data_IF_042372126632
#
_entry.id   IF_042372126632
#
_cell.length_a   1.000
_cell.length_b   1.000
_cell.length_c   1.000
_cell.angle_alpha   90.00
_cell.angle_beta   90.00
_cell.angle_gamma   90.00
#
_symmetry.space_group_name_H-M   'P 1'
#
loop_
_entity.id
_entity.type
_entity.pdbx_description
1 polymer ?
#
# COMPACT_ATOMS: atom_id res chain seq x y z
N UNK A 1 -12.64 28.55 -14.41
CA UNK A 1 -12.10 28.18 -15.66
C UNK A 1 -11.42 26.82 -16.29
N UNK A 2 -12.20 26.00 -16.49
CA UNK A 2 -11.42 24.54 -16.86
C UNK A 2 -10.76 23.87 -18.02
N UNK A 3 -10.54 25.34 -18.83
CA UNK A 3 -10.18 25.21 -19.89
C UNK A 3 -8.30 25.42 -20.04
N UNK A 4 -8.00 25.90 -18.66
CA UNK A 4 -6.38 26.59 -18.40
C UNK A 4 -5.68 25.67 -18.12
N UNK A 5 -6.25 24.54 -17.43
CA UNK A 5 -5.00 23.35 -16.50
C UNK A 5 -4.79 22.62 -17.74
N UNK A 6 -3.03 23.02 -18.32
CA UNK A 6 -2.74 21.57 -18.85
C UNK A 6 -2.30 20.61 -18.05
N UNK A 7 -2.60 19.21 -18.18
CA UNK A 7 -2.39 18.61 -17.70
C UNK A 7 -0.64 18.44 -17.97
N UNK A 8 -0.44 18.50 -16.84
CA UNK A 8 1.12 18.51 -16.56
C UNK A 8 1.79 17.32 -16.10
N UNK A 9 2.63 16.38 -16.42
CA UNK A 9 3.17 14.90 -15.96
C UNK A 9 3.31 14.83 -14.58
N UNK A 10 2.84 13.50 -14.05
CA UNK A 10 3.24 13.88 -11.99
C UNK A 10 4.88 13.61 -12.18
N UNK A 11 5.32 14.67 -11.41
CA UNK A 11 6.56 14.64 -10.94
C UNK A 11 6.98 13.15 -10.78
N UNK A 12 8.44 12.59 -10.60
CA UNK A 12 9.00 12.06 -10.01
C UNK A 12 8.90 11.44 -8.49
N UNK A 13 8.55 10.34 -8.32
CA UNK A 13 8.24 9.71 -7.39
C UNK A 13 7.00 10.21 -6.39
N UNK A 14 6.07 10.68 -7.28
CA UNK A 14 4.50 11.54 -6.66
C UNK A 14 3.64 10.76 -7.00
N UNK A 15 3.86 9.36 -7.99
CA UNK A 15 2.86 8.85 -8.59
C UNK A 15 2.32 7.49 -7.38
N UNK A 16 1.22 6.92 -7.88
CA UNK A 16 0.63 6.10 -6.61
C UNK A 16 0.91 4.63 -7.72
N UNK A 17 1.47 3.73 -6.28
CA UNK A 17 2.07 2.38 -6.60
C UNK A 17 0.66 1.49 -6.48
N UNK A 18 -0.22 1.95 -6.03
CA UNK A 18 -1.89 1.07 -6.45
C UNK A 18 -3.01 2.03 -6.46
N UNK A 19 -3.61 1.44 -7.68
CA UNK A 19 -4.93 2.23 -8.05
C UNK A 19 -5.95 1.58 -8.14
N UNK A 20 -7.46 1.64 -7.40
CA UNK A 20 -8.34 0.95 -8.05
C UNK A 20 -9.53 1.15 -7.58
N UNK A 21 -10.78 1.02 -7.91
CA UNK A 21 -11.89 0.99 -7.68
C UNK A 21 -12.73 -0.03 -7.15
N UNK A 22 -13.55 0.04 -5.95
CA UNK A 22 -14.34 -1.12 -5.28
C UNK A 22 -15.60 -0.67 -4.33
N UNK A 23 -16.50 -0.98 -5.53
CA UNK A 23 -17.97 -0.64 -5.19
C UNK A 23 -17.70 1.07 -5.44
N UNK A 24 -18.34 1.96 -4.76
CA UNK A 24 -17.86 3.24 -4.98
C UNK A 24 -17.21 4.28 -4.37
N UNK A 25 -16.20 3.79 -4.02
CA UNK A 25 -14.86 3.98 -3.44
C UNK A 25 -13.92 3.53 -4.10
N UNK A 26 -13.05 4.44 -4.36
CA UNK A 26 -11.95 4.84 -5.30
C UNK A 26 -10.62 4.65 -4.13
N UNK A 27 -9.05 3.55 -4.18
CA UNK A 27 -8.48 3.80 -3.59
C UNK A 27 -7.04 4.16 -4.25
N UNK A 28 -6.34 4.85 -3.40
CA UNK A 28 -4.98 5.15 -3.60
C UNK A 28 -4.21 4.53 -2.98
N UNK A 29 -3.26 3.92 -3.42
CA UNK A 29 -2.08 3.45 -2.24
C UNK A 29 -0.41 4.08 -2.90
N UNK A 30 0.36 3.99 -1.44
CA UNK A 30 1.55 3.50 -1.71
C UNK A 30 1.82 2.56 -0.72
N UNK A 31 2.82 2.06 -1.51
CA UNK A 31 2.92 0.90 -0.76
C UNK A 31 4.93 0.86 -0.83
N UNK A 32 4.62 -0.08 0.72
CA UNK A 32 6.19 -0.27 1.20
C UNK A 32 6.66 -1.03 2.07
N UNK A 33 8.29 -1.88 2.28
CA UNK A 33 8.18 -2.28 2.75
C UNK A 33 8.64 -1.99 3.93
N UNK A 34 8.16 -2.49 5.13
CA UNK A 34 8.46 -2.41 6.43
C UNK A 34 10.03 -1.60 7.34
N UNK A 35 11.21 -1.58 6.36
CA UNK A 35 11.77 -0.54 6.86
C UNK A 35 11.59 1.05 6.46
N UNK A 36 11.12 1.17 7.15
CA UNK A 36 11.01 3.12 7.40
C UNK A 36 12.03 4.22 7.70
N UNK A 37 12.34 5.02 7.04
CA UNK A 37 13.10 6.08 7.80
C UNK A 37 12.26 6.81 9.08
N UNK A 38 13.08 7.52 9.61
CA UNK A 38 12.92 8.73 10.50
C UNK A 38 12.27 9.44 9.62
N UNK A 39 10.97 10.44 10.17
CA UNK A 39 10.27 11.38 9.02
C UNK A 39 9.52 11.21 7.64
N UNK A 40 9.69 9.96 7.56
CA UNK A 40 9.03 8.83 6.57
C UNK A 40 7.24 9.54 6.67
N UNK A 41 6.89 9.57 8.06
CA UNK A 41 5.49 9.75 7.60
C UNK A 41 5.07 10.81 7.29
N UNK A 42 5.66 11.69 7.92
CA UNK A 42 5.47 13.36 7.03
C UNK A 42 5.47 13.09 5.70
N UNK A 43 6.33 13.15 4.93
CA UNK A 43 6.46 12.82 4.02
C UNK A 43 5.32 11.87 2.67
N UNK A 44 5.23 10.80 3.35
CA UNK A 44 3.65 10.02 3.04
C UNK A 44 2.96 11.14 3.67
N UNK A 45 2.23 11.61 4.41
CA UNK A 45 1.35 12.40 4.76
C UNK A 45 0.83 13.38 3.80
N UNK A 46 1.72 14.03 3.43
CA UNK A 46 2.25 15.04 2.09
C UNK A 46 1.77 14.70 1.08
N UNK A 47 2.13 13.16 0.81
CA UNK A 47 2.03 12.48 -0.66
C UNK A 47 0.93 12.31 -0.56
N UNK A 48 -0.16 11.88 0.28
CA UNK A 48 -1.60 11.43 0.58
C UNK A 48 -2.86 12.71 0.61
N UNK A 49 -2.24 13.67 1.26
CA UNK A 49 -2.69 14.78 0.75
C UNK A 49 -2.87 15.01 -0.65
N UNK A 50 -1.99 15.75 -1.29
CA UNK A 50 -1.67 15.93 -2.37
C UNK A 50 -2.52 14.85 -3.67
N UNK A 51 -2.15 13.75 -3.67
CA UNK A 51 -3.37 13.04 -4.32
C UNK A 51 -5.13 13.12 -4.02
N UNK A 52 -5.05 13.68 -3.01
CA UNK A 52 -6.89 13.78 -2.18
C UNK A 52 -7.14 15.14 -3.28
N UNK A 53 -6.16 16.16 -3.54
CA UNK A 53 -6.35 17.29 -3.99
C UNK A 53 -6.09 17.08 -5.47
N UNK A 54 -5.27 16.40 -5.70
CA UNK A 54 -5.63 16.20 -7.32
C UNK A 54 -6.46 15.64 -7.73
N UNK A 55 -7.24 14.93 -6.88
CA UNK A 55 -8.55 13.74 -7.30
C UNK A 55 -9.71 14.73 -7.52
N UNK A 56 -9.34 15.64 -6.57
CA UNK A 56 -10.89 16.28 -6.04
C UNK A 56 -10.82 17.80 -6.76
N UNK A 57 -9.75 18.01 -7.40
CA UNK A 57 -9.77 19.37 -8.42
C UNK A 57 -9.92 18.54 -9.89
N UNK A 58 -9.63 17.30 -9.88
CA UNK A 58 -9.78 16.40 -11.38
C UNK A 58 -11.36 16.15 -11.90
N UNK A 59 -12.16 16.22 -11.01
CA UNK A 59 -13.61 15.71 -10.87
C UNK A 59 -14.05 16.91 -10.35
N UNK A 60 -14.93 17.23 -10.92
CA UNK A 60 -16.42 18.17 -10.35
C UNK A 60 -17.15 17.21 -9.72
N UNK A 61 -16.83 16.27 -8.40
CA UNK A 61 -17.17 15.17 -7.81
C UNK A 61 -17.21 15.63 -6.26
N UNK A 62 -17.85 16.37 -5.93
CA UNK A 62 -18.62 16.36 -4.27
C UNK A 62 -18.92 15.08 -3.75
N UNK A 63 -18.93 14.21 -4.53
CA UNK A 63 -19.17 12.96 -3.95
C UNK A 63 -18.53 11.67 -3.93
N UNK A 64 -16.91 11.90 -4.15
CA UNK A 64 -15.70 10.85 -4.88
C UNK A 64 -15.47 10.72 -3.41
N UNK A 65 -16.13 9.33 -2.85
CA UNK A 65 -15.38 8.37 -2.00
C UNK A 65 -13.86 7.96 -2.36
N UNK A 66 -13.42 8.80 -1.81
CA UNK A 66 -11.41 8.58 -2.53
C UNK A 66 -11.25 7.92 -0.79
N UNK A 67 -10.03 7.09 -0.56
CA UNK A 67 -9.22 5.92 0.56
C UNK A 67 -7.92 6.63 -0.10
N UNK A 68 -7.01 7.48 0.33
CA UNK A 68 -5.51 6.80 0.40
C UNK A 68 -4.93 6.74 1.07
N UNK A 69 -3.78 6.02 1.48
CA UNK A 69 -2.92 4.92 2.35
C UNK A 69 -2.00 4.57 2.30
N UNK A 70 -0.82 4.21 2.85
CA UNK A 70 0.25 3.56 2.93
C UNK A 70 0.55 2.31 3.62
N UNK A 71 0.63 1.60 2.27
CA UNK A 71 0.18 0.02 2.70
C UNK A 71 1.62 -0.88 3.04
N UNK A 72 1.58 -1.50 4.01
CA UNK A 72 2.81 -2.25 4.42
C UNK A 72 2.43 -3.62 3.85
N UNK A 73 2.77 -4.64 2.87
CA UNK A 73 1.90 -5.79 2.72
C UNK A 73 2.44 -6.73 3.70
N UNK A 74 3.31 -6.68 4.44
CA UNK A 74 4.05 -7.32 5.58
C UNK A 74 4.14 -6.51 6.89
N UNK A 75 3.72 -7.55 8.17
CA UNK A 75 3.87 -7.51 9.25
C UNK A 75 5.07 -8.75 10.37
N UNK A 76 5.97 -7.41 10.21
CA UNK A 76 7.42 -8.70 10.55
C UNK A 76 7.60 -8.65 12.29
N UNK A 77 6.03 -7.98 12.87
CA UNK A 77 6.33 -7.51 14.20
C UNK A 77 4.52 -8.54 15.11
N UNK A 78 3.94 -8.94 14.36
CA UNK A 78 3.13 -10.21 14.69
C UNK A 78 2.40 -9.21 15.40
N UNK A 79 2.04 -7.77 14.77
CA UNK A 79 0.99 -7.03 15.10
C UNK A 79 1.70 -6.05 16.14
N UNK A 80 2.71 -5.81 16.37
CA UNK A 80 3.46 -4.86 17.26
C UNK A 80 4.01 -3.32 16.24
N UNK A 81 3.58 -3.74 15.14
CA UNK A 81 4.32 -2.73 14.35
C UNK A 81 3.84 -1.40 14.77
N UNK A 82 2.85 -0.71 14.56
CA UNK A 82 2.56 0.30 14.81
C UNK A 82 3.15 1.15 16.63
N UNK A 83 3.06 0.12 17.32
CA UNK A 83 3.70 0.60 18.26
C UNK A 83 5.74 0.43 18.32
N UNK A 84 6.12 -0.29 17.41
CA UNK A 84 7.64 -0.19 17.45
C UNK A 84 7.77 0.86 16.31
N UNK A 85 6.55 1.49 15.18
CA UNK A 85 7.32 1.97 14.52
C UNK A 85 6.29 3.89 14.58
N UNK A 86 5.96 3.63 15.51
CA UNK A 86 5.08 5.32 16.08
C UNK A 86 5.71 6.54 15.60
N UNK A 87 6.72 6.58 16.10
CA UNK A 87 7.43 7.75 15.36
C UNK A 87 8.28 7.89 14.20
N UNK A 88 8.38 6.93 13.17
CA UNK A 88 8.45 6.55 12.17
C UNK A 88 7.25 6.89 10.88
N UNK A 89 5.80 6.20 11.51
CA UNK A 89 5.03 6.57 10.64
C UNK A 89 3.97 8.02 11.07
N UNK A 90 4.08 8.63 12.23
CA UNK A 90 3.21 9.86 12.22
C UNK A 90 4.05 10.75 11.32
N UNK A 91 2.45 11.83 11.20
CA UNK A 91 1.47 11.49 11.67
C UNK A 91 0.15 10.95 11.27
N UNK A 92 0.61 9.87 10.31
CA UNK A 92 -0.24 8.71 9.71
C UNK A 92 -1.19 8.01 10.66
N UNK A 93 -2.37 7.94 10.63
CA UNK A 93 -3.25 6.96 11.65
C UNK A 93 -3.48 5.79 11.43
N UNK A 94 -3.05 4.84 11.88
CA UNK A 94 -2.80 3.09 12.04
C UNK A 94 -4.30 2.96 11.55
N UNK A 95 -4.45 1.85 10.86
CA UNK A 95 -5.79 1.29 10.03
C UNK A 95 -6.29 2.10 8.96
N UNK A 96 -6.09 3.42 9.43
CA UNK A 96 -6.85 4.16 8.19
C UNK A 96 -5.81 4.77 7.35
N UNK A 97 -4.90 5.33 7.20
CA UNK A 97 -4.00 6.30 6.57
C UNK A 97 -2.50 5.57 6.61
N UNK A 98 -2.44 3.86 7.50
CA UNK A 98 -1.18 3.62 7.38
C UNK A 98 -1.86 1.99 7.65
N UNK A 99 -1.75 0.95 6.45
CA UNK A 99 -2.31 -0.07 6.84
C UNK A 99 -1.43 -1.13 6.82
N UNK A 100 -1.48 -2.65 6.99
CA UNK A 100 -0.27 -2.98 7.86
C UNK A 100 -0.68 -4.87 8.01
N UNK A 101 -0.05 -5.48 7.15
CA UNK A 101 -0.29 -7.13 6.88
C UNK A 101 -1.96 -7.29 6.19
N UNK A 102 -2.84 -8.34 7.19
CA UNK A 102 -4.12 -8.35 7.18
C UNK A 102 -4.91 -7.16 6.94
N UNK A 103 -4.61 -5.99 7.52
CA UNK A 103 -5.38 -4.93 6.91
C UNK A 103 -5.44 -4.87 5.82
N UNK A 104 -4.57 -4.59 5.19
CA UNK A 104 -4.08 -3.97 3.59
C UNK A 104 -4.64 -5.52 2.54
N UNK A 105 -4.07 -6.89 3.32
CA UNK A 105 -4.77 -7.65 2.35
C UNK A 105 -6.14 -8.18 2.29
N UNK A 106 -7.11 -8.19 3.69
CA UNK A 106 -8.38 -7.75 3.71
C UNK A 106 -9.14 -6.94 2.93
N UNK A 107 -8.50 -5.69 3.39
CA UNK A 107 -9.33 -5.18 2.72
C UNK A 107 -9.26 -5.04 1.16
N UNK A 108 -8.49 -5.33 0.23
CA UNK A 108 -8.17 -5.54 -1.40
C UNK A 108 -8.92 -6.99 -1.65
N UNK A 109 -9.24 -8.24 -0.98
CA UNK A 109 -9.86 -9.33 -1.03
C UNK A 109 -10.87 -8.83 -0.69
N UNK A 110 -11.54 -8.58 0.70
CA UNK A 110 -12.64 -8.78 1.65
C UNK A 110 -12.73 -10.10 2.19
N UNK A 111 -11.68 -10.62 2.16
CA UNK A 111 -11.74 -11.78 3.15
C UNK A 111 -10.20 -11.70 4.20
N UNK A 112 -11.32 -12.03 5.35
CA UNK A 112 -10.56 -12.17 6.83
C UNK A 112 -8.98 -12.94 6.32
N UNK A 113 -7.77 -12.40 7.57
CA UNK A 113 -6.48 -13.32 7.19
C UNK A 113 -5.69 -14.04 5.79
N UNK A 114 -6.19 -12.64 5.09
CA UNK A 114 -5.58 -12.83 3.32
C UNK A 114 -3.95 -13.29 3.59
N UNK A 115 -3.66 -12.40 4.36
CA UNK A 115 -2.13 -12.66 4.68
C UNK A 115 -1.68 -14.30 5.18
N UNK A 116 -1.96 -14.10 6.14
CA UNK A 116 -2.18 -15.72 6.61
C UNK A 116 -2.28 -16.72 5.57
N UNK A 117 -3.42 -16.86 5.06
CA UNK A 117 -3.76 -17.90 3.54
C UNK A 117 -2.60 -17.73 2.85
N UNK A 118 -1.96 -16.69 2.33
CA UNK A 118 -0.79 -16.21 1.31
C UNK A 118 0.23 -17.12 1.88
N UNK A 119 0.70 -16.41 3.21
CA UNK A 119 1.76 -17.46 3.90
C UNK A 119 2.01 -18.54 3.37
N UNK A 120 0.86 -19.38 4.18
CA UNK A 120 0.28 -20.83 4.18
C UNK A 120 0.67 -21.72 3.00
N UNK A 121 -0.09 -20.71 1.87
CA UNK A 121 0.11 -21.30 0.47
C UNK A 121 1.83 -21.48 -0.26
N UNK A 122 2.23 -20.51 0.10
CA UNK A 122 3.80 -20.69 -0.28
C UNK A 122 4.78 -21.60 0.57
N UNK A 123 4.30 -22.00 2.00
CA UNK A 123 4.94 -22.77 2.65
C UNK A 123 4.40 -24.36 2.08
N UNK A 124 3.48 -24.33 1.86
CA UNK A 124 3.02 -25.77 0.66
C UNK A 124 3.33 -25.50 -0.43
N UNK A 125 4.09 -24.81 -1.49
CA UNK A 125 4.21 -24.83 -2.52
C UNK A 125 5.95 -25.13 -1.69
N UNK A 126 6.46 -24.74 -0.63
CA UNK A 126 8.09 -25.05 -0.33
C UNK A 126 8.19 -25.95 -0.29
N UNK A 127 6.86 -26.92 0.26
CA UNK A 127 7.12 -28.21 0.89
C UNK A 127 7.05 -29.45 -0.05
N UNK A 128 6.12 -29.15 -1.18
CA UNK A 128 5.45 -29.91 -2.69
C UNK A 128 6.62 -30.35 -3.35
N UNK A 129 8.02 -29.66 -3.04
CA UNK A 129 9.15 -30.21 -3.90
C UNK A 129 8.87 -29.78 -5.53
N UNK A 130 8.01 -29.05 -5.86
CA UNK A 130 7.54 -28.18 -6.92
C UNK A 130 8.91 -27.53 -7.34
N UNK A 131 9.92 -26.56 -6.87
CA UNK A 131 10.83 -25.90 -6.43
C UNK A 131 12.31 -26.49 -7.14
N UNK A 132 12.58 -28.03 -6.53
CA UNK A 132 13.37 -28.82 -6.90
C UNK A 132 14.31 -28.52 -7.69
N UNK A 133 13.00 -28.88 -8.85
CA UNK A 133 13.06 -28.79 -10.18
C UNK A 133 14.28 -27.61 -10.79
N UNK A 134 14.31 -26.64 -10.09
CA UNK A 134 15.44 -25.07 -10.32
C UNK A 134 16.05 -25.29 -10.00
N UNK A 135 16.60 -25.66 -8.52
CA UNK A 135 17.89 -25.76 -7.76
C UNK A 135 19.34 -25.52 -8.44
N UNK A 136 19.27 -26.14 -9.59
CA UNK A 136 20.23 -26.42 -10.10
C UNK A 136 20.47 -25.21 -11.34
N UNK A 137 19.41 -24.46 -11.70
CA UNK A 137 19.29 -23.19 -12.08
C UNK A 137 19.74 -22.49 -11.26
N UNK A 138 19.56 -22.08 -10.20
CA UNK A 138 19.82 -21.10 -9.05
C UNK A 138 21.18 -20.87 -8.36
N UNK A 139 21.82 -22.14 -8.25
CA UNK A 139 22.99 -22.67 -7.11
C UNK A 139 24.20 -22.84 -8.91
N UNK A 140 24.23 -22.58 -9.94
CA UNK A 140 24.91 -22.24 -11.39
C UNK A 140 25.38 -20.92 -11.44
N UNK A 141 25.89 -20.28 -10.31
CA UNK A 141 26.61 -18.68 -10.63
C UNK A 141 27.86 -18.72 -9.86
#
# INVERSE_FOLDING_TARGET
NKNSLKYEKIPKGEGVDLWFKKNDTEYMFETKTVQINSGSGTDFSFKLCKWNFYRLVQEDNSNLNLITAVAFPYDPDGGDFYKKRRGRISPLIPGEDALVGNEFWDLLTGEKNTLKKIVQSFKEVGKSGVLDKYKDKFYKS
#
